data_IF_937477561177
#
_entry.id   IF_937477561177
#
_cell.length_a   1.000
_cell.length_b   1.000
_cell.length_c   1.000
_cell.angle_alpha   90.00
_cell.angle_beta   90.00
_cell.angle_gamma   90.00
#
_symmetry.space_group_name_H-M   'P 1'
#
loop_
_entity.id
_entity.type
_entity.pdbx_description
1 polymer ?
#
# COMPACT_ATOMS: atom_id res chain seq x y z
N UNK A 1 -16.00 -14.69 -11.74
CA UNK A 1 -17.14 -15.78 -11.28
C UNK A 1 -17.07 -15.11 -10.30
N UNK A 2 -18.04 -14.77 -9.69
CA UNK A 2 -18.41 -13.57 -8.81
C UNK A 2 -18.38 -15.07 -7.03
N UNK A 3 -17.76 -15.04 -6.20
CA UNK A 3 -17.86 -16.00 -5.36
C UNK A 3 -18.62 -15.28 -4.33
N UNK A 4 -19.48 -15.65 -4.20
CA UNK A 4 -21.00 -15.17 -2.98
C UNK A 4 -20.13 -14.85 -1.67
N UNK A 5 -20.72 -13.95 -0.94
CA UNK A 5 -19.94 -13.35 0.45
C UNK A 5 -19.95 -15.04 1.24
N UNK A 6 -20.85 -16.04 1.36
CA UNK A 6 -20.66 -17.08 1.99
C UNK A 6 -19.49 -18.15 1.97
N UNK A 7 -19.16 -18.19 0.72
CA UNK A 7 -17.62 -18.53 0.82
C UNK A 7 -16.63 -18.21 1.50
N UNK A 8 -16.69 -16.60 1.16
CA UNK A 8 -15.63 -15.88 1.79
C UNK A 8 -15.38 -16.16 3.16
N UNK A 9 -16.30 -16.01 4.17
CA UNK A 9 -16.86 -16.52 5.38
C UNK A 9 -16.48 -17.72 6.06
N UNK A 10 -16.31 -18.86 5.19
CA UNK A 10 -15.84 -20.16 5.21
C UNK A 10 -14.60 -20.22 5.87
N UNK A 11 -14.05 -19.36 4.67
CA UNK A 11 -12.07 -19.26 4.71
C UNK A 11 -11.27 -18.19 5.75
N UNK A 12 -12.29 -17.55 6.09
CA UNK A 12 -12.03 -16.49 7.10
C UNK A 12 -11.90 -17.03 8.39
N UNK A 13 -12.96 -18.14 8.96
CA UNK A 13 -13.67 -18.87 9.75
C UNK A 13 -12.51 -19.82 9.88
N UNK A 14 -11.95 -20.78 8.69
CA UNK A 14 -10.58 -21.54 8.52
C UNK A 14 -9.61 -20.83 9.05
N UNK A 15 -9.20 -19.20 8.81
CA UNK A 15 -7.70 -19.10 9.04
C UNK A 15 -7.99 -18.79 10.53
N UNK A 16 -9.30 -18.32 11.19
CA UNK A 16 -9.10 -17.89 12.80
C UNK A 16 -8.85 -19.45 13.74
N UNK A 17 -9.05 -20.54 13.02
CA UNK A 17 -9.44 -21.89 13.79
C UNK A 17 -8.28 -22.16 13.88
N UNK A 18 -7.27 -22.14 12.75
CA UNK A 18 -6.50 -22.30 12.46
C UNK A 18 -4.59 -21.72 12.95
N UNK A 19 -5.70 -20.07 14.20
CA UNK A 19 -4.48 -19.28 14.51
C UNK A 19 -4.57 -19.99 15.88
N UNK A 20 -5.18 -20.27 16.24
CA UNK A 20 -4.86 -20.88 18.29
C UNK A 20 -4.34 -22.40 18.05
N UNK A 21 -3.66 -23.08 17.12
CA UNK A 21 -2.99 -24.42 17.21
C UNK A 21 -1.88 -24.28 16.39
N UNK A 22 -1.26 -23.14 15.86
CA UNK A 22 0.08 -23.02 15.10
C UNK A 22 1.10 -21.95 15.43
N UNK A 23 1.94 -22.00 16.39
CA UNK A 23 3.00 -21.24 16.90
C UNK A 23 3.13 -20.09 15.61
N UNK A 24 3.22 -18.84 16.21
CA UNK A 24 3.16 -18.05 15.44
C UNK A 24 4.49 -17.13 14.26
N UNK A 25 5.36 -18.39 14.40
CA UNK A 25 6.79 -18.32 13.58
C UNK A 25 6.71 -19.47 11.97
N UNK A 26 5.95 -20.58 12.68
CA UNK A 26 6.02 -21.49 11.10
C UNK A 26 4.93 -21.53 9.83
N UNK A 27 4.24 -20.55 10.30
CA UNK A 27 3.59 -19.98 8.67
C UNK A 27 4.15 -19.23 7.65
N UNK A 28 5.62 -19.14 8.17
CA UNK A 28 6.11 -18.63 7.01
C UNK A 28 7.19 -19.14 5.93
N UNK A 29 7.48 -20.24 6.04
CA UNK A 29 8.10 -21.45 5.42
C UNK A 29 7.64 -22.87 5.09
N UNK A 30 6.71 -23.36 5.76
CA UNK A 30 6.20 -24.52 5.66
C UNK A 30 5.77 -25.22 4.48
N UNK A 31 5.75 -25.88 3.45
CA UNK A 31 5.19 -27.04 2.99
C UNK A 31 3.47 -26.18 2.16
N UNK A 32 2.38 -26.20 3.39
CA UNK A 32 0.97 -26.02 3.34
C UNK A 32 0.62 -25.20 1.89
N UNK A 33 1.57 -24.07 1.25
CA UNK A 33 0.85 -23.60 0.30
C UNK A 33 1.83 -24.33 -0.93
N UNK A 34 1.88 -25.09 -0.70
CA UNK A 34 2.58 -26.06 -2.22
C UNK A 34 2.21 -27.30 -2.27
N UNK A 35 1.13 -27.90 -0.94
CA UNK A 35 0.72 -28.74 -0.73
C UNK A 35 -0.77 -28.40 -1.27
N UNK A 36 -1.39 -27.71 -2.19
CA UNK A 36 -2.48 -27.44 -2.99
C UNK A 36 -2.25 -28.29 -4.48
N UNK A 37 -3.00 -29.46 -5.07
CA UNK A 37 -2.84 -29.86 -5.84
C UNK A 37 -3.04 -28.39 -7.18
N UNK A 38 -3.81 -27.71 -7.09
CA UNK A 38 -3.83 -26.91 -8.26
C UNK A 38 -3.01 -25.73 -8.16
N UNK A 39 -1.89 -25.31 -6.95
CA UNK A 39 -0.96 -24.75 -7.28
C UNK A 39 0.05 -24.93 -8.42
N UNK A 40 0.23 -26.01 -8.77
CA UNK A 40 1.25 -26.62 -9.98
C UNK A 40 0.77 -25.41 -11.29
N UNK A 41 -0.75 -25.82 -11.02
CA UNK A 41 -1.34 -25.02 -12.70
C UNK A 41 -1.13 -23.43 -12.66
N UNK A 42 -0.67 -22.80 -11.88
CA UNK A 42 -0.64 -21.42 -11.18
C UNK A 42 0.61 -20.98 -10.79
N UNK A 43 2.03 -20.94 -11.04
CA UNK A 43 2.70 -20.91 -10.64
C UNK A 43 3.38 -19.65 -10.12
N UNK A 44 3.61 -19.08 -9.36
CA UNK A 44 4.35 -17.43 -9.51
C UNK A 44 4.96 -17.24 -9.98
N UNK A 45 5.04 -16.49 -11.27
CA UNK A 45 6.23 -15.75 -12.00
C UNK A 45 6.62 -14.47 -10.88
N UNK A 46 7.92 -14.57 -10.55
CA UNK A 46 8.46 -13.19 -9.40
C UNK A 46 9.30 -12.50 -10.06
N UNK A 47 9.90 -12.84 -11.58
CA UNK A 47 10.91 -11.79 -12.18
C UNK A 47 9.62 -10.81 -12.73
N UNK A 48 10.69 -9.42 -12.41
CA UNK A 48 9.95 -8.34 -13.29
C UNK A 48 9.40 -8.77 -14.66
N UNK A 49 8.31 -7.76 -14.75
CA UNK A 49 7.24 -8.13 -16.30
C UNK A 49 7.80 -7.15 -17.06
N UNK A 50 8.20 -5.98 -16.88
CA UNK A 50 8.71 -4.90 -17.60
C UNK A 50 10.06 -4.87 -17.67
N UNK A 51 10.71 -4.22 -18.96
CA UNK A 51 12.17 -4.18 -19.70
C UNK A 51 12.93 -2.75 -18.60
N UNK A 52 13.72 -3.83 -18.60
CA UNK A 52 14.98 -3.01 -17.57
C UNK A 52 14.60 -1.31 -18.39
N UNK A 53 14.67 -0.28 -17.67
CA UNK A 53 14.95 1.01 -17.40
C UNK A 53 14.09 1.36 -18.20
N UNK A 54 12.54 0.68 -18.01
CA UNK A 54 11.18 1.28 -18.21
C UNK A 54 10.99 2.77 -17.04
N UNK A 55 11.37 2.59 -16.54
CA UNK A 55 10.79 3.99 -15.14
C UNK A 55 12.07 5.08 -15.20
N UNK A 56 13.22 5.15 -15.71
CA UNK A 56 14.43 5.72 -15.50
C UNK A 56 13.92 7.22 -16.22
N UNK A 57 14.34 8.15 -15.38
CA UNK A 57 14.05 9.77 -14.99
C UNK A 57 12.23 9.80 -14.26
N UNK A 58 12.41 8.59 -13.56
CA UNK A 58 10.79 8.30 -13.17
C UNK A 58 11.25 8.60 -11.14
N UNK A 59 10.43 9.66 -10.93
CA UNK A 59 10.58 10.06 -9.35
C UNK A 59 9.24 9.29 -8.99
N UNK A 60 8.85 7.80 -7.89
CA UNK A 60 8.01 7.47 -7.72
C UNK A 60 8.20 7.78 -5.85
N UNK A 61 7.01 8.24 -5.21
CA UNK A 61 6.64 8.34 -3.78
C UNK A 61 5.70 7.37 -3.42
N UNK A 62 6.13 6.30 -2.18
CA UNK A 62 5.66 5.19 -1.79
C UNK A 62 5.18 5.42 -0.37
N UNK A 63 4.21 5.69 -0.22
CA UNK A 63 3.83 5.71 2.03
C UNK A 63 3.80 4.12 2.33
N UNK A 64 3.99 4.21 3.20
CA UNK A 64 4.22 2.63 3.78
C UNK A 64 4.94 1.58 2.96
N UNK A 65 6.30 2.33 1.90
CA UNK A 65 7.27 1.39 1.01
C UNK A 65 8.39 0.70 2.13
N UNK A 66 7.80 0.77 3.60
CA UNK A 66 9.40 0.10 4.49
C UNK A 66 9.01 -1.31 5.03
N UNK A 67 7.96 -1.57 4.47
CA UNK A 67 6.87 -3.40 5.04
C UNK A 67 6.38 -3.99 3.81
N UNK A 68 6.54 -5.03 3.78
CA UNK A 68 5.16 -5.82 2.96
C UNK A 68 5.54 -5.18 1.65
N UNK A 69 4.12 -4.67 0.96
CA UNK A 69 3.69 -4.68 -0.49
C UNK A 69 4.14 -3.59 -0.82
N UNK A 70 4.43 -2.19 0.35
CA UNK A 70 4.98 -1.06 -0.14
C UNK A 70 6.67 -1.75 -0.36
N UNK A 71 6.98 -2.13 0.75
CA UNK A 71 8.55 -2.52 -0.08
C UNK A 71 8.94 -3.49 -0.99
N UNK A 72 7.94 -4.03 -1.77
CA UNK A 72 7.88 -4.82 -3.10
C UNK A 72 8.10 -4.25 -3.88
N UNK A 73 7.05 -3.11 -4.04
CA UNK A 73 6.77 -2.31 -4.73
C UNK A 73 7.75 -1.66 -4.84
N UNK A 74 8.28 -0.78 -4.29
CA UNK A 74 9.73 -0.04 -4.29
C UNK A 74 10.98 -0.91 -4.56
N UNK A 75 11.04 -2.11 -4.21
CA UNK A 75 12.40 -3.01 -4.93
C UNK A 75 11.75 -2.77 -6.11
N UNK A 76 10.82 -3.35 -7.07
CA UNK A 76 10.64 -3.18 -8.36
C UNK A 76 10.43 -1.75 -9.00
N UNK A 77 10.38 -0.91 -8.36
CA UNK A 77 10.23 0.43 -9.17
C UNK A 77 12.17 0.26 -9.29
N UNK A 78 12.84 0.54 -8.46
CA UNK A 78 13.88 0.70 -8.44
C UNK A 78 14.76 0.02 -9.48
N UNK A 79 14.04 -1.37 -9.14
CA UNK A 79 14.77 -2.32 -10.43
C UNK A 79 15.07 -1.92 -11.98
N UNK A 80 13.68 -1.27 -12.63
CA UNK A 80 13.39 -0.60 -13.20
C UNK A 80 13.69 0.95 -14.16
N UNK A 81 14.71 1.43 -12.51
CA UNK A 81 15.46 2.41 -13.00
C UNK A 81 14.22 3.89 -12.31
N UNK A 82 13.85 3.34 -11.70
CA UNK A 82 12.95 4.34 -10.37
C UNK A 82 13.47 5.32 -9.51
N UNK A 83 14.09 6.46 -9.35
CA UNK A 83 13.80 6.84 -8.26
C UNK A 83 13.02 6.93 -7.52
N UNK A 84 13.26 6.30 -6.24
CA UNK A 84 12.07 5.59 -5.33
C UNK A 84 12.18 6.68 -3.77
N UNK A 85 11.26 7.27 -3.50
CA UNK A 85 10.64 7.92 -2.49
C UNK A 85 10.23 6.90 -1.17
N UNK A 86 10.50 6.47 -0.19
CA UNK A 86 9.60 6.07 0.41
C UNK A 86 9.25 6.48 2.30
N UNK A 87 7.73 6.66 2.41
CA UNK A 87 7.63 7.20 3.41
C UNK A 87 6.62 6.61 4.30
N UNK A 88 7.08 6.55 5.45
CA UNK A 88 6.80 5.87 6.73
C UNK A 88 7.30 6.57 8.18
N UNK A 89 6.72 5.93 9.36
CA UNK A 89 6.32 6.50 10.84
C UNK A 89 7.68 6.17 11.31
N UNK A 90 8.21 4.34 11.09
CA UNK A 90 9.74 4.34 11.73
C UNK A 90 10.88 4.62 10.95
N UNK A 91 11.67 5.22 11.05
CA UNK A 91 12.65 5.98 10.75
C UNK A 91 13.86 4.46 10.47
N UNK A 92 13.93 3.97 11.78
CA UNK A 92 14.98 3.01 11.85
C UNK A 92 14.73 1.64 10.38
N UNK A 93 13.27 1.49 10.13
CA UNK A 93 12.74 0.43 9.29
C UNK A 93 13.06 1.22 8.18
N UNK A 94 12.25 2.36 8.11
CA UNK A 94 12.60 2.84 6.79
C UNK A 94 14.35 2.79 5.84
N UNK A 95 15.21 3.20 6.87
CA UNK A 95 16.50 3.51 6.59
C UNK A 95 17.02 2.01 6.12
N UNK A 96 16.94 1.24 6.99
CA UNK A 96 17.27 0.25 6.45
C UNK A 96 16.54 -0.76 5.17
N UNK A 97 15.14 -0.40 4.99
CA UNK A 97 14.91 -0.45 3.94
C UNK A 97 15.39 0.08 2.53
N UNK A 98 15.54 1.43 2.68
CA UNK A 98 16.19 2.27 1.79
C UNK A 98 17.57 1.77 1.39
N UNK A 99 18.28 1.52 2.29
CA UNK A 99 20.27 1.21 2.18
C UNK A 99 19.79 -0.14 1.22
N UNK A 100 19.06 -1.32 1.76
CA UNK A 100 18.62 -2.85 1.20
C UNK A 100 18.59 -2.79 -0.24
N UNK A 101 17.62 -2.11 -0.59
CA UNK A 101 16.93 -1.70 -1.87
C UNK A 101 17.93 -1.25 -2.87
N UNK A 102 18.73 0.20 -2.30
CA UNK A 102 19.51 0.57 -2.80
C UNK A 102 20.95 -0.10 -3.24
N UNK A 103 21.27 -1.20 -2.14
CA UNK A 103 22.02 -2.04 -2.55
C UNK A 103 21.86 -2.72 -3.67
N UNK A 104 20.76 -3.60 -3.32
CA UNK A 104 20.50 -4.48 -4.36
C UNK A 104 20.16 -4.34 -5.96
N UNK A 105 19.36 -2.90 -6.01
CA UNK A 105 19.19 -1.99 -7.04
C UNK A 105 20.68 -1.42 -8.00
N UNK A 106 21.20 -1.02 -7.27
CA UNK A 106 22.17 0.15 -7.83
C UNK A 106 21.66 1.64 -7.92
N UNK A 107 20.73 1.68 -7.55
CA UNK A 107 19.34 3.12 -7.34
C UNK A 107 19.32 4.00 -6.39
N UNK A 108 19.47 4.83 -6.40
CA UNK A 108 19.31 5.73 -5.29
C UNK A 108 17.53 5.58 -4.71
N UNK A 109 17.70 5.19 -3.40
CA UNK A 109 15.91 5.30 -2.72
C UNK A 109 16.27 6.17 -1.48
N UNK A 110 15.56 7.14 -0.88
CA UNK A 110 15.29 7.96 -0.32
C UNK A 110 13.80 7.88 0.39
N UNK A 111 14.72 7.67 2.05
CA UNK A 111 13.71 7.68 3.23
C UNK A 111 13.19 9.47 3.76
N UNK A 112 11.85 9.45 3.91
CA UNK A 112 11.31 10.68 4.60
C UNK A 112 10.59 9.74 5.63
N UNK A 113 10.63 10.18 6.98
CA UNK A 113 9.74 10.24 8.21
C UNK A 113 8.63 10.83 7.96
N UNK A 114 7.55 9.96 7.80
CA UNK A 114 6.01 11.14 7.51
C UNK A 114 4.78 9.86 8.47
N UNK A 115 4.01 10.88 9.23
CA UNK A 115 3.04 10.27 9.15
C UNK A 115 1.65 10.74 8.42
N UNK A 116 1.07 10.16 7.91
CA UNK A 116 0.18 10.52 6.84
C UNK A 116 -0.85 11.07 7.51
N UNK A 117 -1.25 11.30 9.06
CA UNK A 117 -2.17 11.62 9.27
C UNK A 117 -1.96 13.13 9.52
N UNK A 118 -0.86 13.40 9.54
CA UNK A 118 -0.27 14.70 10.11
C UNK A 118 -0.08 15.64 8.85
N UNK A 119 -0.84 16.81 8.58
CA UNK A 119 -0.67 17.53 6.90
C UNK A 119 0.39 17.97 6.93
N UNK A 120 0.93 18.63 7.83
CA UNK A 120 1.86 19.48 8.48
C UNK A 120 3.46 18.78 8.19
N UNK A 121 3.26 17.31 8.89
CA UNK A 121 4.42 16.61 8.42
C UNK A 121 4.26 16.14 6.93
N UNK A 122 3.19 15.87 6.00
CA UNK A 122 3.36 15.67 4.54
C UNK A 122 3.58 16.99 4.33
N UNK A 123 3.42 18.19 4.19
CA UNK A 123 3.76 19.25 3.42
C UNK A 123 4.90 19.38 3.49
N UNK A 124 6.17 19.13 4.91
CA UNK A 124 7.28 19.52 5.09
C UNK A 124 8.00 18.49 4.48
N UNK A 125 7.29 17.21 4.04
CA UNK A 125 8.10 16.36 3.42
C UNK A 125 7.59 16.47 1.84
N UNK A 126 6.94 16.74 1.44
CA UNK A 126 7.09 17.37 -0.35
C UNK A 126 7.29 18.56 -0.51
N UNK A 127 7.85 19.78 0.31
CA UNK A 127 8.69 20.80 -0.12
C UNK A 127 10.24 20.33 0.18
N UNK A 128 10.46 19.31 1.28
CA UNK A 128 11.58 19.70 0.91
C UNK A 128 12.38 18.20 -0.28
N UNK A 129 11.24 17.27 -0.91
CA UNK A 129 11.25 16.55 -2.07
C UNK A 129 11.06 17.24 -3.08
N UNK A 130 10.29 18.68 -3.59
CA UNK A 130 10.27 19.62 -4.46
C UNK A 130 11.35 20.13 -4.60
N UNK A 131 12.25 20.69 -3.53
CA UNK A 131 13.29 21.58 -3.00
C UNK A 131 14.22 21.10 -3.95
N UNK A 132 14.16 19.44 -3.70
CA UNK A 132 15.93 18.66 -4.01
C UNK A 132 15.63 17.72 -5.10
N UNK A 133 14.70 17.16 -5.39
CA UNK A 133 14.02 15.93 -6.41
C UNK A 133 13.23 16.63 -7.32
N UNK A 134 12.50 17.52 -7.34
CA UNK A 134 11.22 17.54 -8.34
C UNK A 134 10.35 16.81 -7.52
N UNK A 135 9.09 17.16 -8.09
CA UNK A 135 7.48 16.49 -8.20
C UNK A 135 7.36 14.68 -8.93
N UNK A 136 7.54 14.38 -7.25
CA UNK A 136 7.21 12.64 -7.87
C UNK A 136 6.20 12.63 -9.41
N UNK A 137 6.23 11.53 -10.37
CA UNK A 137 5.59 11.42 -11.58
C UNK A 137 4.62 9.66 -11.18
N UNK A 138 4.87 9.16 -9.68
CA UNK A 138 4.43 8.17 -9.91
C UNK A 138 3.73 8.36 -8.18
N UNK A 139 2.78 8.51 -7.46
CA UNK A 139 2.40 8.15 -6.25
C UNK A 139 1.54 6.96 -5.73
N UNK A 140 2.22 6.05 -5.05
CA UNK A 140 1.32 5.31 -4.41
C UNK A 140 1.04 5.27 -3.28
N UNK A 141 0.06 5.38 -2.72
CA UNK A 141 -1.21 5.34 -1.70
C UNK A 141 -1.23 3.77 -1.20
N UNK A 142 0.25 3.37 -0.27
CA UNK A 142 -0.43 1.78 0.41
C UNK A 142 0.10 2.29 2.03
N UNK A 143 0.38 3.03 2.34
CA UNK A 143 0.05 3.67 3.75
C UNK A 143 -1.14 2.66 4.33
N UNK A 144 -1.20 1.59 5.27
CA UNK A 144 -2.44 1.41 5.99
C UNK A 144 -2.59 0.43 7.51
N UNK A 145 -3.28 0.61 8.05
CA UNK A 145 -3.63 0.29 9.11
C UNK A 145 -4.72 -0.70 9.39
N UNK A 146 -4.46 -2.20 10.14
CA UNK A 146 -5.93 -3.00 10.32
C UNK A 146 -5.41 -3.36 11.56
N UNK A 147 -7.12 -4.19 12.24
CA UNK A 147 -6.98 -5.05 13.28
C UNK A 147 -8.26 -5.61 13.13
N UNK A 148 -7.95 -6.89 13.34
CA UNK A 148 -9.35 -8.13 12.86
C UNK A 148 -9.90 -8.19 14.37
N UNK A 149 -11.18 -7.57 14.53
CA UNK A 149 -11.87 -7.40 15.65
C UNK A 149 -13.26 -7.47 15.18
N UNK A 150 -14.44 -8.25 16.33
CA UNK A 150 -15.34 -8.45 16.43
C UNK A 150 -15.82 -6.77 16.46
N UNK A 151 -16.74 -6.48 16.35
CA UNK A 151 -17.32 -5.00 15.76
C UNK A 151 -17.55 -4.15 17.05
N UNK A 152 -18.54 -4.99 17.60
CA UNK A 152 -19.00 -5.12 19.09
C UNK A 152 -18.15 -4.31 20.15
N UNK A 153 -16.79 -4.92 19.70
CA UNK A 153 -15.32 -4.77 20.46
C UNK A 153 -14.77 -3.51 20.20
N UNK A 154 -14.90 -2.49 19.36
CA UNK A 154 -14.14 -1.92 18.60
C UNK A 154 -14.58 -0.48 19.71
N UNK A 155 -13.61 0.00 19.73
CA UNK A 155 -13.94 1.63 20.71
C UNK A 155 -13.70 2.51 19.28
N UNK A 156 -14.10 3.46 19.31
CA UNK A 156 -14.48 4.72 18.56
C UNK A 156 -12.95 5.26 18.54
N UNK A 157 -11.60 5.11 18.98
CA UNK A 157 -10.67 5.38 18.83
C UNK A 157 -9.71 4.37 18.02
N UNK A 158 -10.19 3.00 18.08
CA UNK A 158 -9.60 1.92 17.11
C UNK A 158 -10.11 2.08 15.81
N UNK A 159 -11.81 2.47 15.89
CA UNK A 159 -12.31 2.63 13.88
C UNK A 159 -11.72 3.97 13.50
N UNK A 160 -11.55 5.46 14.51
CA UNK A 160 -11.09 6.34 14.15
C UNK A 160 -9.64 6.35 13.83
N UNK A 161 -9.33 5.79 14.28
CA UNK A 161 -7.07 5.28 14.20
C UNK A 161 -6.81 4.83 12.49
N UNK A 162 -7.43 3.62 12.22
CA UNK A 162 -7.79 3.43 10.59
C UNK A 162 -8.03 4.02 9.87
N UNK A 163 -9.71 4.80 9.89
CA UNK A 163 -9.77 5.64 8.78
C UNK A 163 -9.10 7.16 8.68
N UNK A 164 -8.01 7.44 9.65
CA UNK A 164 -7.37 8.42 9.86
C UNK A 164 -5.86 8.26 8.87
N UNK A 165 -5.72 6.61 9.11
CA UNK A 165 -4.18 6.32 8.92
C UNK A 165 -4.72 5.94 6.95
N UNK A 166 -6.07 5.68 6.77
CA UNK A 166 -5.95 4.64 5.33
C UNK A 166 -6.56 5.79 4.60
N UNK A 167 -7.86 6.42 5.09
CA UNK A 167 -9.02 7.54 4.11
C UNK A 167 -8.11 8.53 4.31
N UNK A 168 -8.18 9.70 5.41
CA UNK A 168 -7.40 10.78 5.78
C UNK A 168 -5.98 10.63 5.11
N UNK A 169 -5.27 9.84 5.29
CA UNK A 169 -3.69 9.85 5.00
C UNK A 169 -3.82 9.63 3.60
N UNK A 170 -4.58 9.03 2.61
CA UNK A 170 -4.74 8.94 1.35
C UNK A 170 -4.96 10.27 0.66
N UNK A 171 -5.95 10.44 1.00
CA UNK A 171 -6.54 12.10 0.90
C UNK A 171 -5.31 13.38 0.87
N UNK A 172 -4.80 13.26 2.02
CA UNK A 172 -4.16 14.36 2.66
C UNK A 172 -2.52 14.57 1.79
N UNK A 173 -2.07 13.08 1.94
CA UNK A 173 -0.96 13.15 0.37
C UNK A 173 -1.70 13.52 -0.56
N UNK A 174 -2.39 13.03 -1.59
CA UNK A 174 -3.18 13.38 -2.67
C UNK A 174 -3.94 14.26 -2.72
N UNK A 175 -4.08 15.41 -1.74
CA UNK A 175 -4.47 16.90 -1.83
C UNK A 175 -3.67 17.89 -1.73
N UNK A 176 -2.34 17.43 -1.45
CA UNK A 176 -1.01 18.32 -1.36
C UNK A 176 -0.43 18.18 -2.03
N UNK A 177 0.39 16.91 -3.02
CA UNK A 177 1.21 16.71 -4.43
C UNK A 177 -0.06 16.81 -5.33
N UNK A 178 -1.27 16.83 -5.39
CA UNK A 178 -2.08 17.49 -6.45
C UNK A 178 -1.99 18.62 -6.62
N UNK A 179 -2.01 19.35 -5.70
CA UNK A 179 -2.27 21.06 -5.83
C UNK A 179 -0.92 21.16 -6.23
N UNK A 180 0.04 21.04 -5.75
CA UNK A 180 1.60 21.46 -6.36
C UNK A 180 1.74 20.71 -7.69
N UNK A 181 1.36 20.02 -8.08
CA UNK A 181 1.33 18.87 -9.67
C UNK A 181 0.53 20.27 -10.21
N UNK A 182 -0.93 20.36 -10.53
CA UNK A 182 -1.47 21.44 -10.63
C UNK A 182 -0.61 22.86 -10.61
N UNK A 183 0.00 23.34 -9.58
CA UNK A 183 0.73 24.77 -9.93
C UNK A 183 1.98 24.47 -10.74
N UNK A 184 2.60 23.51 -11.04
CA UNK A 184 3.57 23.10 -11.87
C UNK A 184 3.18 22.68 -12.88
N UNK A 185 1.61 22.34 -13.71
CA UNK A 185 1.49 21.79 -14.65
C UNK A 185 1.93 20.43 -15.18
N UNK A 186 2.24 19.68 -14.63
CA UNK A 186 2.82 18.39 -14.34
C UNK A 186 1.83 17.38 -14.39
N UNK A 187 1.55 16.63 -14.81
CA UNK A 187 0.62 15.52 -14.90
C UNK A 187 1.65 14.19 -13.92
N UNK A 188 0.72 13.11 -13.45
CA UNK A 188 0.91 11.99 -12.61
C UNK A 188 0.52 10.91 -12.58
N UNK A 189 0.64 9.29 -12.06
CA UNK A 189 -0.03 8.36 -12.16
C UNK A 189 -0.10 8.26 -10.46
N UNK A 190 -1.66 8.68 -10.04
CA UNK A 190 -1.79 7.43 -8.58
C UNK A 190 -2.00 6.44 -8.73
N UNK A 191 -1.67 5.66 -7.38
CA UNK A 191 -2.08 4.53 -6.90
C UNK A 191 -2.70 4.34 -6.00
N UNK A 192 -3.88 4.05 -5.85
CA UNK A 192 -4.51 3.14 -4.10
C UNK A 192 -4.22 1.54 -4.14
N UNK A 193 -4.00 1.60 -3.03
CA UNK A 193 -3.81 -0.31 -2.85
C UNK A 193 -4.94 -0.17 -1.85
N UNK A 194 -5.98 -0.68 -1.98
CA UNK A 194 -7.22 -1.25 -1.73
C UNK A 194 -7.29 -2.52 -1.18
N UNK A 195 -8.47 -2.94 -1.17
CA UNK A 195 -8.59 -4.73 -0.57
C UNK A 195 -9.84 -5.37 -0.68
N UNK A 196 -9.73 -6.15 -1.18
CA UNK A 196 -10.90 -7.06 -2.21
C UNK A 196 -12.16 -6.93 -1.35
N UNK A 197 -12.17 -6.62 0.30
CA UNK A 197 -13.19 -6.54 0.72
C UNK A 197 -13.95 -4.85 1.04
N UNK A 198 -13.60 -3.98 -0.05
CA UNK A 198 -13.67 -2.66 0.02
C UNK A 198 -15.37 -2.51 -0.83
N UNK A 199 -15.60 -3.08 -1.71
CA UNK A 199 -16.60 -3.09 -2.55
C UNK A 199 -18.23 -3.67 -1.67
N UNK A 200 -17.90 -4.84 -1.70
CA UNK A 200 -18.47 -5.77 -0.55
C UNK A 200 -18.83 -5.88 0.67
N UNK A 201 -17.76 -5.06 1.11
CA UNK A 201 -18.04 -5.04 3.55
C UNK A 201 -17.23 -6.82 3.34
N UNK A 202 -16.61 -6.37 4.91
CA UNK A 202 -16.42 -7.56 5.32
C UNK A 202 -16.52 -7.72 6.75
N UNK A 203 -16.88 -8.92 7.67
CA UNK A 203 -16.98 -8.54 8.88
C UNK A 203 -15.69 -8.59 10.02
N UNK A 204 -15.85 -8.25 10.82
CA UNK A 204 -14.68 -7.98 11.74
C UNK A 204 -13.34 -7.43 10.92
N UNK A 205 -12.94 -6.57 9.81
CA UNK A 205 -12.56 -5.55 9.81
C UNK A 205 -12.80 -4.70 8.80
N UNK A 206 -14.61 -3.86 9.88
CA UNK A 206 -15.61 -3.39 9.84
C UNK A 206 -14.69 -1.45 9.24
N UNK A 207 -14.15 -1.41 10.22
CA UNK A 207 -12.89 0.21 10.17
C UNK A 207 -12.40 0.13 8.49
N UNK A 208 -11.56 -0.89 8.79
CA UNK A 208 -11.08 -1.08 7.22
C UNK A 208 -11.71 -0.80 5.98
N UNK A 209 -12.41 -1.84 6.11
CA UNK A 209 -13.58 -2.13 4.84
C UNK A 209 -14.29 -0.91 4.66
N UNK A 210 -14.53 0.48 5.50
CA UNK A 210 -15.45 1.53 5.22
C UNK A 210 -13.99 2.76 5.00
N UNK A 211 -12.76 2.88 5.42
CA UNK A 211 -12.15 3.03 4.88
C UNK A 211 -11.44 3.07 3.59
N UNK A 212 -11.46 1.40 2.99
CA UNK A 212 -10.79 1.30 1.88
C UNK A 212 -11.97 1.44 0.64
N UNK A 213 -13.10 1.16 0.62
CA UNK A 213 -14.63 1.52 0.21
C UNK A 213 -14.14 3.53 -0.24
N UNK A 214 -14.14 4.07 1.00
CA UNK A 214 -13.63 5.91 0.79
C UNK A 214 -12.68 6.31 -0.15
N UNK A 215 -11.44 5.31 -0.23
CA UNK A 215 -10.06 5.55 -1.14
C UNK A 215 -10.54 5.03 -2.60
N UNK A 216 -11.40 3.71 -2.57
CA UNK A 216 -11.73 3.60 -4.12
C UNK A 216 -13.03 4.54 -4.69
N UNK A 217 -14.07 5.46 -3.85
CA UNK A 217 -14.85 6.63 -4.18
C UNK A 217 -13.67 7.59 -4.33
N UNK A 218 -12.75 7.44 -3.51
CA UNK A 218 -11.48 9.24 -3.74
C UNK A 218 -11.20 9.06 -5.23
N UNK A 219 -10.68 7.83 -5.32
CA UNK A 219 -10.23 7.58 -6.97
C UNK A 219 -11.01 7.56 -7.72
N UNK A 220 -11.96 6.99 -7.96
CA UNK A 220 -12.94 7.44 -8.98
C UNK A 220 -13.32 9.47 -9.11
N UNK A 221 -13.21 9.36 -8.12
CA UNK A 221 -13.94 11.09 -7.80
C UNK A 221 -12.69 12.08 -8.99
N UNK A 222 -11.41 12.19 -8.58
CA UNK A 222 -10.17 12.59 -8.96
C UNK A 222 -10.36 11.93 -10.52
N UNK A 223 -9.77 10.84 -10.60
CA UNK A 223 -9.98 10.36 -11.94
C UNK A 223 -10.69 11.10 -13.03
N UNK A 224 -11.75 11.72 -12.74
CA UNK A 224 -12.84 12.32 -13.78
C UNK A 224 -12.14 13.58 -13.55
N UNK A 225 -11.86 14.32 -12.27
CA UNK A 225 -11.80 15.86 -11.99
C UNK A 225 -10.69 16.43 -12.39
N UNK A 226 -9.59 15.27 -12.00
CA UNK A 226 -8.06 16.19 -12.45
C UNK A 226 -7.69 15.24 -13.54
N UNK A 227 -8.47 14.59 -14.78
CA UNK A 227 -8.21 14.42 -15.86
C UNK A 227 -7.29 15.61 -16.67
N UNK A 228 -8.20 16.77 -16.49
CA UNK A 228 -7.72 17.42 -17.13
C UNK A 228 -6.56 18.43 -16.65
N UNK A 229 -5.88 18.10 -15.80
CA UNK A 229 -4.69 18.66 -15.12
C UNK A 229 -3.41 17.11 -15.73
N UNK A 230 -3.85 16.16 -16.28
CA UNK A 230 -2.70 14.93 -17.14
C UNK A 230 -2.73 14.16 -15.83
N UNK A 231 -3.45 14.15 -14.87
CA UNK A 231 -3.84 13.06 -13.42
C UNK A 231 -4.42 11.80 -13.36
N UNK A 232 -3.99 11.15 -13.29
CA UNK A 232 -4.49 9.67 -13.59
C UNK A 232 -4.66 8.86 -11.90
N UNK A 233 -6.01 8.36 -11.83
CA UNK A 233 -5.93 7.53 -10.74
C UNK A 233 -6.65 6.43 -10.77
N UNK A 234 -5.47 5.26 -10.40
CA UNK A 234 -6.06 3.55 -10.18
C UNK A 234 -5.99 2.97 -8.74
N UNK A 235 -6.73 1.89 -8.71
CA UNK A 235 -6.80 1.31 -7.43
C UNK A 235 -6.69 -0.52 -7.65
N UNK A 236 -5.82 -1.07 -7.10
CA UNK A 236 -6.04 -2.12 -6.81
C UNK A 236 -6.42 -2.78 -5.52
N UNK A 237 -6.60 -3.98 -5.62
CA UNK A 237 -7.64 -4.43 -4.48
C UNK A 237 -6.85 -6.07 -4.50
N UNK A 238 -5.35 -6.10 -3.65
CA UNK A 238 -4.97 -7.43 -3.67
C UNK A 238 -6.09 -8.33 -2.45
N UNK A 239 -6.15 -9.59 -2.60
CA UNK A 239 -6.51 -10.80 -2.50
C UNK A 239 -5.51 -11.13 -1.19
N UNK A 240 -5.84 -12.07 0.04
CA UNK A 240 -4.93 -12.82 0.63
C UNK A 240 -3.64 -13.16 0.24
N UNK A 241 -2.60 -11.94 0.45
CA UNK A 241 -0.83 -12.26 -0.10
C UNK A 241 -0.11 -13.02 0.58
N UNK A 242 0.95 -13.43 0.07
CA UNK A 242 2.03 -14.28 1.52
C UNK A 242 2.53 -13.39 1.80
N UNK A 243 2.60 -12.26 2.53
CA UNK A 243 2.76 -11.19 3.31
C UNK A 243 1.92 -10.99 4.23
N UNK A 244 2.85 -11.03 5.21
CA UNK A 244 1.77 -11.08 7.06
C UNK A 244 1.31 -9.58 7.51
N UNK A 245 0.05 -8.82 6.50
CA UNK A 245 -0.48 -7.62 7.44
C UNK A 245 -0.92 -7.92 8.74
N UNK A 246 -1.15 -9.11 8.90
CA UNK A 246 -1.60 -9.81 10.10
C UNK A 246 -0.64 -10.10 11.09
N UNK A 247 0.64 -10.05 11.04
CA UNK A 247 1.62 -9.71 11.90
C UNK A 247 2.32 -8.16 12.63
N UNK A 248 1.37 -7.41 11.91
CA UNK A 248 1.60 -6.12 12.73
C UNK A 248 2.26 -6.33 14.10
N UNK A 249 3.56 -5.74 14.16
CA UNK A 249 4.33 -5.86 15.32
C UNK A 249 5.49 -7.58 15.67
N UNK A 250 6.41 -7.59 14.51
CA UNK A 250 7.72 -7.70 15.36
C UNK A 250 8.81 -7.21 14.04
#
# INVERSE_FOLDING_TARGET
>A
IKMTSTARFCIQRCLLKKLDSVSKRSLCTSQVCMSLDHAKYFPPKTTPMLPPGTFDGKLAFITGGATGLGKGLALNLSQLGAKVVIASRSAERLKKTAEEISQITGNEVLDFRMDVRDPAAIKAVFDDLESKHGLPDIIVNNAAGNFISPSERLSANAFTTVINIVLYGTAFVTLDVGKRLIKNKKGAVFLAVSADYADSGSGYVLHSACAKAGIESLTKSLASEWAKYGMRFNAISPGPAIFCVICGFS
#
